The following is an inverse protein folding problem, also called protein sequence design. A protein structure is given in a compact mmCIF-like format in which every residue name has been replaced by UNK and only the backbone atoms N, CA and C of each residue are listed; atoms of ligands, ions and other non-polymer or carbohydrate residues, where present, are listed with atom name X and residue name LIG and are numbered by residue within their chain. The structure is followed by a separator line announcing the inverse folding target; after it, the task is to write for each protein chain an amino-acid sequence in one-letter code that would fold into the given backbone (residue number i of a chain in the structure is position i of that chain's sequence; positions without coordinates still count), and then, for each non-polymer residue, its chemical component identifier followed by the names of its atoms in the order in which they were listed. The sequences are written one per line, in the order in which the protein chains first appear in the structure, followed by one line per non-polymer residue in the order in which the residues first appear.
data_IF_167199931878
#
_entry.id   IF_167199931878
#
_cell.length_a   1.000
_cell.length_b   1.000
_cell.length_c   1.000
_cell.angle_alpha   90.00
_cell.angle_beta   90.00
_cell.angle_gamma   90.00
#
_symmetry.space_group_name_H-M   'P 1'
#
loop_
_entity.id
_entity.type
_entity.pdbx_description
1 polymer ?
#
# COMPACT_ATOMS: atom_id res chain seq x y z
N UNK A 1 20.59 -33.93 0.36
CA UNK A 1 20.01 -33.33 -0.08
C UNK A 1 18.94 -32.75 -0.34
N UNK A 2 18.31 -31.33 -0.83
CA UNK A 2 17.13 -30.91 -0.68
C UNK A 2 16.78 -30.50 -2.32
N UNK A 3 15.96 -30.68 -2.72
CA UNK A 3 15.49 -30.26 -3.91
C UNK A 3 14.44 -28.95 -3.74
N UNK A 4 14.47 -27.92 -4.30
CA UNK A 4 13.88 -26.50 -4.04
C UNK A 4 12.61 -26.28 -5.31
N UNK A 5 11.70 -26.12 -5.33
CA UNK A 5 10.46 -25.81 -6.26
C UNK A 5 9.56 -24.63 -6.06
N UNK A 6 10.37 -23.60 -6.38
CA UNK A 6 9.21 -22.40 -5.73
C UNK A 6 8.25 -21.84 -6.39
N UNK A 7 8.98 -21.47 -7.73
CA UNK A 7 8.22 -20.93 -8.94
C UNK A 7 6.80 -22.02 -8.90
N UNK A 8 7.31 -23.12 -9.45
CA UNK A 8 6.04 -24.09 -9.41
C UNK A 8 4.96 -24.30 -8.35
N UNK A 9 5.39 -24.17 -7.04
CA UNK A 9 4.79 -24.63 -6.26
C UNK A 9 3.97 -23.10 -5.70
N UNK A 10 4.27 -21.84 -6.28
CA UNK A 10 3.60 -21.02 -5.96
C UNK A 10 2.61 -20.82 -7.06
N UNK A 11 2.38 -21.25 -8.28
CA UNK A 11 1.61 -21.56 -9.08
C UNK A 11 0.70 -22.44 -8.38
N UNK A 12 1.12 -23.56 -8.23
CA UNK A 12 -0.15 -24.73 -7.75
C UNK A 12 -0.78 -24.19 -6.22
N UNK A 13 0.30 -23.14 -6.13
CA UNK A 13 -1.51 -22.45 -4.69
C UNK A 13 -2.14 -21.60 -4.98
N UNK A 14 -1.85 -20.74 -6.16
CA UNK A 14 -2.71 -20.05 -6.80
C UNK A 14 -3.43 -20.94 -7.36
N UNK A 15 -3.26 -21.94 -8.24
CA UNK A 15 -4.59 -22.74 -8.18
C UNK A 15 -5.41 -23.59 -7.79
N UNK A 16 -4.74 -23.94 -6.66
CA UNK A 16 -5.52 -24.12 -5.36
C UNK A 16 -6.77 -23.14 -5.02
N UNK A 17 -6.32 -22.03 -5.05
CA UNK A 17 -6.89 -20.56 -4.33
C UNK A 17 -8.78 -20.67 -5.64
N UNK A 18 -7.88 -20.73 -6.95
CA UNK A 18 -9.21 -20.90 -7.57
C UNK A 18 -10.05 -21.94 -7.91
N UNK A 19 -9.71 -23.02 -6.86
CA UNK A 19 -10.50 -24.14 -6.56
C UNK A 19 -11.31 -23.82 -6.40
N UNK A 20 -12.94 -24.17 -6.33
CA UNK A 20 -14.07 -24.05 -5.68
C UNK A 20 -14.55 -24.82 -4.37
N UNK A 21 -13.85 -26.10 -3.98
CA UNK A 21 -14.34 -26.94 -3.56
C UNK A 21 -13.03 -27.04 -2.17
N UNK A 22 -13.19 -27.47 -0.98
CA UNK A 22 -12.67 -27.29 0.11
C UNK A 22 -12.33 -26.66 0.87
N UNK A 23 -12.71 -25.52 1.06
CA UNK A 23 -12.28 -24.23 2.04
C UNK A 23 -13.09 -24.23 3.07
N UNK A 24 -11.98 -24.01 4.26
CA UNK A 24 -12.23 -23.90 5.78
C UNK A 24 -12.58 -22.30 6.30
N UNK A 25 -12.35 -21.55 5.32
CA UNK A 25 -12.74 -20.36 5.75
C UNK A 25 -13.35 -19.24 4.73
N UNK A 26 -13.82 -18.25 4.86
CA UNK A 26 -14.64 -16.98 3.98
C UNK A 26 -14.34 -15.83 4.14
N UNK A 27 -13.92 -14.94 3.69
CA UNK A 27 -13.75 -13.88 3.94
C UNK A 27 -14.22 -12.72 2.92
N UNK A 28 -15.01 -12.00 3.43
CA UNK A 28 -16.05 -10.80 2.83
C UNK A 28 -15.33 -9.38 3.21
N UNK A 29 -15.62 -9.06 1.67
CA UNK A 29 -14.89 -7.70 1.21
C UNK A 29 -16.49 -6.65 0.87
N UNK A 30 -16.18 -5.60 1.07
CA UNK A 30 -16.96 -5.00 1.10
C UNK A 30 -18.17 -4.82 1.30
N UNK A 31 -19.65 -4.50 0.95
CA UNK A 31 -21.26 -4.71 1.78
C UNK A 31 -21.40 -6.00 1.60
N UNK A 32 -21.34 -6.29 3.34
CA UNK A 32 -21.60 -8.45 3.72
C UNK A 32 -23.05 -7.79 3.43
N UNK A 33 -23.80 -9.20 3.06
CA UNK A 33 -25.09 -9.34 3.85
C UNK A 33 -24.97 -9.61 5.27
N UNK A 34 -25.34 -9.71 6.07
CA UNK A 34 -25.30 -10.45 7.33
C UNK A 34 -26.13 -12.23 7.70
N UNK A 35 -24.86 -12.80 6.72
CA UNK A 35 -25.09 -14.03 6.54
C UNK A 35 -24.08 -15.00 7.93
N UNK A 36 -24.64 -15.26 8.63
CA UNK A 36 -24.19 -16.44 9.91
C UNK A 36 -24.06 -17.67 9.54
N UNK A 37 -23.07 -18.22 9.73
CA UNK A 37 -22.46 -19.58 9.56
C UNK A 37 -21.81 -20.20 10.73
N UNK A 38 -21.38 -21.36 10.91
CA UNK A 38 -20.45 -21.74 11.89
C UNK A 38 -18.86 -21.81 11.51
N UNK A 39 -18.84 -20.17 10.55
CA UNK A 39 -17.47 -20.21 10.36
C UNK A 39 -16.94 -18.62 10.76
N UNK A 40 -15.56 -18.89 11.18
CA UNK A 40 -15.10 -17.62 11.59
C UNK A 40 -14.87 -16.36 10.58
N UNK A 41 -16.00 -15.25 10.00
CA UNK A 41 -16.50 -14.02 9.34
C UNK A 41 -15.07 -13.00 9.79
N UNK A 42 -14.21 -12.70 8.50
CA UNK A 42 -13.56 -10.99 8.52
C UNK A 42 -14.13 -10.48 7.43
N UNK A 43 -14.44 -9.39 7.83
CA UNK A 43 -15.21 -8.35 7.48
C UNK A 43 -14.00 -7.00 6.86
N UNK A 44 -13.96 -6.96 5.51
CA UNK A 44 -12.82 -5.91 5.00
C UNK A 44 -13.31 -5.20 4.17
N UNK A 45 -14.12 -3.99 5.10
CA UNK A 45 -15.07 -3.13 4.49
C UNK A 45 -14.36 -2.00 3.61
N UNK A 46 -13.26 -1.86 3.87
CA UNK A 46 -12.44 -0.95 3.22
C UNK A 46 -11.10 -0.90 2.42
N UNK A 47 -11.60 -2.50 1.74
CA UNK A 47 -10.42 -2.73 0.38
C UNK A 47 -11.91 -3.10 -0.35
N UNK A 48 -11.13 -2.63 -2.18
CA UNK A 48 -11.85 -2.93 -2.75
C UNK A 48 -11.74 -4.72 -3.28
N UNK A 49 -12.85 -5.23 -3.85
CA UNK A 49 -12.65 -6.80 -4.56
C UNK A 49 -11.25 -7.10 -4.90
N UNK A 50 -10.73 -6.11 -6.54
CA UNK A 50 -10.00 -5.83 -7.06
C UNK A 50 -8.36 -5.88 -5.82
N UNK A 51 -8.48 -5.09 -4.69
CA UNK A 51 -7.45 -4.88 -4.00
C UNK A 51 -7.06 -6.44 -2.96
N UNK A 52 -8.11 -6.81 -2.67
CA UNK A 52 -8.11 -8.56 -1.88
C UNK A 52 -8.11 -9.13 -3.19
N UNK A 53 -8.31 -9.14 -3.92
CA UNK A 53 -7.64 -10.69 -5.41
C UNK A 53 -6.65 -10.60 -5.29
N UNK A 54 -5.54 -9.37 -5.23
CA UNK A 54 -4.31 -9.34 -5.18
C UNK A 54 -3.90 -9.65 -4.21
N UNK A 55 -4.27 -9.30 -2.78
CA UNK A 55 -3.53 -9.66 -1.47
C UNK A 55 -3.76 -11.10 -1.05
N UNK A 56 -4.97 -11.84 -1.55
CA UNK A 56 -4.92 -13.38 -1.57
C UNK A 56 -4.06 -14.37 -2.34
N UNK A 57 -3.79 -13.54 -3.37
CA UNK A 57 -3.12 -14.06 -4.32
C UNK A 57 -1.23 -13.89 -4.31
N UNK A 58 -0.89 -12.53 -3.36
CA UNK A 58 -0.02 -12.63 -2.70
C UNK A 58 -0.30 -13.73 -1.42
N UNK A 59 -0.81 -13.98 -0.85
CA UNK A 59 -0.74 -15.10 0.52
C UNK A 59 -0.50 -16.32 -0.50
N UNK A 60 -1.08 -16.73 -1.54
CA UNK A 60 -1.07 -18.41 -1.19
C UNK A 60 0.29 -18.22 -2.38
N UNK A 61 0.39 -17.48 -3.58
CA UNK A 61 1.92 -17.92 -4.23
C UNK A 61 2.73 -16.93 -3.93
N UNK A 62 3.16 -16.00 -2.94
CA UNK A 62 4.43 -14.30 -2.96
C UNK A 62 4.06 -13.44 -4.64
N UNK A 63 3.17 -13.91 -5.37
CA UNK A 63 3.25 -13.01 -6.68
C UNK A 63 2.48 -11.98 -6.87
N UNK A 64 2.56 -10.74 -7.10
CA UNK A 64 1.82 -9.79 -7.32
C UNK A 64 2.12 -8.98 -8.89
N UNK A 65 0.92 -8.82 -9.67
CA UNK A 65 0.54 -8.48 -11.19
C UNK A 65 0.56 -7.31 -11.07
N UNK A 66 1.22 -6.37 -11.10
CA UNK A 66 1.02 -4.68 -10.83
C UNK A 66 0.69 -3.88 -12.60
N UNK A 67 0.95 -4.43 -13.66
CA UNK A 67 0.92 -3.98 -15.34
C UNK A 67 -0.36 -3.45 -15.78
N UNK A 68 -1.30 -3.98 -14.86
CA UNK A 68 -2.85 -3.08 -15.09
C UNK A 68 -2.84 -1.91 -14.26
N UNK A 69 -2.10 -1.59 -13.44
CA UNK A 69 -2.59 -0.75 -12.70
C UNK A 69 -2.12 0.69 -12.35
N UNK A 70 -2.43 1.51 -11.99
CA UNK A 70 -1.95 3.31 -12.50
C UNK A 70 -1.27 3.18 -10.50
N UNK A 71 -0.83 4.17 -10.74
CA UNK A 71 0.01 4.70 -9.41
C UNK A 71 -1.05 4.85 -8.09
N UNK A 72 -2.13 5.82 -8.55
CA UNK A 72 -2.85 5.35 -7.17
C UNK A 72 -3.35 4.45 -6.85
N UNK A 73 -3.76 3.57 -7.68
CA UNK A 73 -4.40 1.91 -7.10
C UNK A 73 -3.05 0.85 -6.23
N UNK A 74 -1.82 1.58 -7.14
CA UNK A 74 -0.81 0.65 -5.96
C UNK A 74 -0.68 1.36 -4.80
N UNK A 75 -0.67 2.34 -4.77
CA UNK A 75 -0.46 3.24 -3.27
C UNK A 75 -1.78 2.72 -2.34
N UNK A 76 -2.72 3.01 -2.57
CA UNK A 76 -3.70 2.30 -1.80
C UNK A 76 -3.58 0.70 -1.36
N UNK A 77 -3.09 0.38 -2.46
CA UNK A 77 -2.58 -1.15 -2.57
C UNK A 77 -1.28 -1.61 -1.74
N UNK A 78 -0.51 -0.67 -1.66
CA UNK A 78 0.74 -0.38 -0.67
C UNK A 78 0.67 -0.26 1.03
N UNK A 79 -0.97 0.76 1.29
CA UNK A 79 -1.22 1.14 2.32
C UNK A 79 -1.97 -0.52 2.79
N UNK A 80 -3.34 -0.83 2.25
CA UNK A 80 -3.56 -1.98 2.93
C UNK A 80 -2.16 -3.07 2.76
N UNK A 81 -1.30 -3.06 2.36
CA UNK A 81 -0.37 -4.33 2.57
C UNK A 81 0.10 -3.46 4.17
N UNK A 82 0.25 -2.85 4.49
CA UNK A 82 0.52 -2.42 5.55
C UNK A 82 -0.12 -2.62 6.92
N UNK A 83 -1.38 -2.02 6.81
CA UNK A 83 -2.50 -2.52 7.11
C UNK A 83 -2.39 -3.69 8.01
N UNK A 84 -2.64 -4.66 7.16
CA UNK A 84 -2.65 -5.94 6.67
C UNK A 84 -1.43 -7.08 7.36
N UNK A 85 -0.20 -5.64 7.62
CA UNK A 85 1.18 -6.48 8.34
C UNK A 85 1.60 -7.35 7.23
N UNK A 86 1.97 -6.91 6.20
CA UNK A 86 2.43 -7.17 4.64
C UNK A 86 3.45 -7.13 4.64
N UNK A 87 3.97 -6.32 5.69
CA UNK A 87 5.47 -5.51 5.42
C UNK A 87 6.18 -5.66 4.03
N UNK A 88 6.83 -6.75 3.74
CA UNK A 88 7.45 -7.09 2.48
C UNK A 88 6.75 -6.73 1.68
N UNK A 89 5.25 -6.90 1.02
CA UNK A 89 4.84 -6.40 0.33
C UNK A 89 4.71 -5.02 0.13
N UNK A 90 4.18 -4.32 1.16
CA UNK A 90 4.17 -3.14 1.20
C UNK A 90 5.54 -2.33 1.01
N UNK A 91 6.81 -2.73 1.09
CA UNK A 91 7.79 -2.65 0.96
C UNK A 91 8.29 -2.46 -0.59
N UNK A 92 7.82 -3.31 -1.25
CA UNK A 92 7.93 -3.59 -1.91
C UNK A 92 7.15 -2.74 -3.33
N UNK A 93 6.37 -2.49 -2.97
CA UNK A 93 4.93 -1.50 -3.36
C UNK A 93 5.39 -0.40 -3.30
N UNK A 94 6.06 0.80 -2.35
CA UNK A 94 6.49 1.48 -2.17
C UNK A 94 7.35 1.71 -2.71
N UNK A 95 8.58 0.64 -2.94
CA UNK A 95 9.80 1.10 -3.55
C UNK A 95 9.61 1.38 -5.46
N UNK A 96 8.27 0.52 -5.71
CA UNK A 96 8.11 0.49 -7.58
C UNK A 96 7.57 1.91 -7.14
N UNK A 97 6.84 2.45 -6.59
CA UNK A 97 6.38 3.73 -6.99
C UNK A 97 6.29 4.60 -6.62
N UNK A 98 7.87 4.63 -5.76
CA UNK A 98 9.04 5.93 -6.05
C UNK A 98 9.46 6.01 -7.19
N UNK A 99 9.78 4.84 -7.85
CA UNK A 99 10.65 4.56 -9.16
C UNK A 99 9.97 4.71 -10.08
N UNK A 100 8.55 4.28 -10.18
CA UNK A 100 7.69 4.50 -11.34
C UNK A 100 6.76 5.22 -11.53
N UNK A 101 6.13 5.70 -10.25
CA UNK A 101 4.87 6.52 -9.90
C UNK A 101 5.30 7.77 -9.38
N UNK A 102 6.57 8.25 -9.99
CA UNK A 102 7.64 9.40 -9.40
C UNK A 102 6.39 10.74 -10.13
N UNK A 103 5.87 10.52 -11.18
CA UNK A 103 4.79 12.08 -11.20
C UNK A 103 3.62 11.98 -11.05
N UNK A 104 2.85 10.69 -10.74
CA UNK A 104 1.73 10.83 -9.83
C UNK A 104 2.30 11.17 -8.62
N UNK A 105 3.19 11.31 -8.28
CA UNK A 105 3.45 11.03 -6.56
C UNK A 105 3.64 12.71 -6.52
N UNK A 106 4.49 13.55 -7.29
CA UNK A 106 4.59 14.53 -7.30
C UNK A 106 3.06 15.89 -7.60
N UNK A 107 2.29 15.10 -8.24
CA UNK A 107 0.76 15.66 -8.56
C UNK A 107 -0.28 15.72 -7.10
N UNK A 108 0.49 14.64 -6.45
CA UNK A 108 -1.00 14.04 -5.07
C UNK A 108 0.58 14.66 -3.92
N UNK A 109 1.03 15.72 -3.84
CA UNK A 109 2.48 15.51 -2.86
C UNK A 109 2.04 15.78 -1.66
N UNK A 110 1.03 16.70 -1.68
CA UNK A 110 0.41 17.05 0.00
C UNK A 110 0.01 16.30 0.19
N UNK A 111 -1.25 15.38 0.05
CA UNK A 111 -1.46 14.07 0.15
C UNK A 111 -0.29 13.03 0.74
N UNK A 112 0.33 12.69 -0.09
CA UNK A 112 1.81 11.77 0.03
C UNK A 112 2.49 12.25 1.49
N UNK A 113 2.84 13.48 1.33
CA UNK A 113 3.58 13.98 2.56
C UNK A 113 2.86 13.53 3.42
N UNK A 114 1.44 14.00 4.32
CA UNK A 114 1.02 13.46 5.19
C UNK A 114 0.71 12.61 5.43
N UNK A 115 0.29 11.43 4.16
CA UNK A 115 0.26 9.97 4.74
C UNK A 115 1.87 9.19 5.45
N UNK A 116 2.60 9.68 4.52
CA UNK A 116 4.25 9.27 5.06
C UNK A 116 4.40 9.87 6.14
N UNK A 117 4.09 11.05 6.63
CA UNK A 117 4.62 11.49 7.96
C UNK A 117 3.75 10.55 9.06
N UNK A 118 2.51 9.55 8.61
CA UNK A 118 1.53 9.59 9.95
C UNK A 118 2.42 7.90 10.00
N UNK A 119 2.96 7.06 9.80
CA UNK A 119 3.51 5.84 10.02
C UNK A 119 4.92 5.51 9.15
N UNK A 120 5.78 5.07 10.47
CA UNK A 120 7.00 4.88 10.64
C UNK A 120 7.62 3.46 9.40
N UNK A 121 6.34 2.92 8.63
CA UNK A 121 6.44 2.30 7.92
C UNK A 121 6.66 2.91 6.31
N UNK A 122 6.31 4.18 6.00
CA UNK A 122 6.81 4.62 5.08
C UNK A 122 7.74 5.48 4.91
N UNK A 123 8.66 4.86 5.82
CA UNK A 123 9.79 6.27 5.70
C UNK A 123 10.49 5.93 4.16
N UNK A 124 10.70 5.17 3.39
CA UNK A 124 11.35 5.46 1.86
C UNK A 124 10.28 6.47 1.20
N UNK A 125 9.30 6.45 1.54
CA UNK A 125 8.42 7.48 0.97
C UNK A 125 8.24 9.05 1.52
N UNK A 126 8.54 8.85 2.31
CA UNK A 126 8.83 10.05 3.63
C UNK A 126 10.01 10.71 2.88
N UNK A 127 11.01 9.84 3.26
CA UNK A 127 12.48 10.15 2.53
C UNK A 127 12.57 10.92 1.32
N UNK A 128 11.71 10.23 0.09
CA UNK A 128 11.25 10.99 -0.93
C UNK A 128 10.97 12.44 -0.62
N UNK A 129 9.90 12.28 -0.38
CA UNK A 129 8.84 13.44 -0.51
C UNK A 129 10.06 14.90 0.23
N UNK A 130 10.51 14.24 1.37
CA UNK A 130 11.58 15.38 2.02
C UNK A 130 12.72 15.41 1.00
N UNK A 131 13.49 14.99 0.12
CA UNK A 131 14.29 15.61 -0.97
C UNK A 131 13.47 16.54 -1.55
N UNK A 132 12.30 16.64 -1.78
CA UNK A 132 10.94 17.54 -2.85
C UNK A 132 10.98 18.92 -2.23
N UNK A 133 10.68 18.60 -0.64
CA UNK A 133 11.01 20.39 0.32
C UNK A 133 11.72 20.67 0.19
N UNK A 134 13.06 19.98 0.17
CA UNK A 134 13.90 21.08 0.23
C UNK A 134 14.75 21.74 -0.62
N UNK A 135 14.19 20.76 -2.24
CA UNK A 135 14.36 21.16 -3.18
C UNK A 135 13.32 22.27 -3.36
N UNK A 136 12.28 22.64 -3.41
CA UNK A 136 11.27 23.34 -3.68
C UNK A 136 10.33 23.25 -2.48
N UNK A 137 10.55 23.87 -1.55
CA UNK A 137 9.65 24.14 -0.28
C UNK A 137 8.20 24.83 -0.73
N UNK A 138 8.46 25.86 -1.96
CA UNK A 138 7.17 26.22 -2.40
C UNK A 138 6.19 25.70 -3.11
N UNK A 139 6.62 23.75 -3.04
CA UNK A 139 5.65 23.01 -3.08
C UNK A 139 4.69 22.40 -1.93
N UNK A 140 4.73 22.65 -0.82
CA UNK A 140 4.24 22.52 0.68
C UNK A 140 4.26 24.30 0.73
N UNK A 141 4.78 25.06 0.97
CA UNK A 141 4.19 26.59 1.50
C UNK A 141 3.20 26.88 0.51
N UNK A 142 3.47 27.16 -0.60
CA UNK A 142 1.96 27.44 -1.49
C UNK A 142 1.13 27.01 -2.02
N UNK A 143 1.05 26.25 -1.58
CA UNK A 143 -0.42 25.15 -1.78
C UNK A 143 -1.40 25.50 -0.89
N UNK A 144 -2.45 25.46 -1.63
CA UNK A 144 -3.89 25.18 -0.83
C UNK A 144 -4.35 24.36 0.14
N UNK A 145 -3.98 23.43 -0.25
CA UNK A 145 -3.89 22.17 0.63
C UNK A 145 -2.69 22.55 2.10
N UNK A 146 -2.10 23.41 1.62
CA UNK A 146 -1.33 23.49 3.07
C UNK A 146 -1.56 23.69 4.51
N UNK A 147 -3.02 23.98 4.67
CA UNK A 147 -3.83 24.00 5.87
C UNK A 147 -4.32 22.55 6.02
N UNK A 148 -4.48 21.78 5.47
CA UNK A 148 -4.47 20.44 5.42
C UNK A 148 -3.43 19.40 6.51
N UNK A 149 -2.79 19.93 6.41
CA UNK A 149 -1.65 18.71 7.19
C UNK A 149 -1.70 19.01 8.70
N UNK A 150 -1.74 17.55 8.79
CA UNK A 150 -1.95 17.28 10.26
C UNK A 150 -0.56 17.54 11.26
N UNK A 151 -0.46 17.35 12.18
CA UNK A 151 0.51 18.04 13.36
C UNK A 151 1.56 17.08 13.30
N UNK A 152 1.05 16.00 13.03
CA UNK A 152 2.57 15.24 12.62
C UNK A 152 3.54 15.58 11.42
N UNK A 153 2.76 15.83 10.37
CA UNK A 153 3.39 16.18 9.27
C UNK A 153 3.67 17.94 9.24
N UNK A 154 2.88 18.31 10.40
CA UNK A 154 3.57 19.63 10.14
C UNK A 154 4.90 19.67 10.96
N UNK A 155 5.42 19.14 12.26
CA UNK A 155 6.33 18.88 13.10
C UNK A 155 7.02 18.02 12.20
N UNK A 156 7.30 17.61 11.44
CA UNK A 156 8.07 16.88 10.24
C UNK A 156 8.56 18.08 9.52
N UNK A 157 7.96 18.68 8.99
CA UNK A 157 8.22 19.45 8.15
C UNK A 157 8.88 21.03 8.74
N UNK A 158 8.87 21.73 10.20
CA UNK A 158 9.41 22.23 10.40
C UNK A 158 10.52 21.87 11.85
N UNK A 159 10.45 20.73 11.93
CA UNK A 159 12.11 19.97 12.62
C UNK A 159 12.87 20.30 11.85
N UNK A 160 13.07 20.44 10.16
CA UNK A 160 13.90 20.76 9.00
C UNK A 160 14.91 21.74 9.19
N UNK A 161 16.15 21.62 9.60
CA UNK A 161 17.44 22.64 9.62
C UNK A 161 17.72 22.86 7.71
N UNK A 162 17.47 21.96 6.84
CA UNK A 162 17.67 21.88 5.35
C UNK A 162 16.86 23.16 4.68
N UNK A 163 15.40 23.21 5.29
CA UNK A 163 14.81 24.17 4.51
C UNK A 163 15.17 25.23 4.02
N UNK A 164 15.60 25.84 2.95
CA UNK A 164 16.01 27.45 2.61
C UNK A 164 14.44 27.49 2.03
N UNK A 165 14.29 28.67 3.37
CA UNK A 165 13.21 29.49 2.83
C UNK A 165 13.15 30.61 2.56
#
# INVERSE_FOLDING_TARGET
MALIFFEKLSNNYIELLNDEEDFNIVINVGESPDIKYNIKTLNLNNISIQQFEIIIKYIYGGIVLLEKHDASFIFELMLIAYELLFDELGKQLQTHLIVKGAHWLRLHFIRIYQKSSQDNKLQDLQNWCNDIVVKYPNKIFDSEEFFTLQENALVSLISRDDLQM
#
